data_IF_108811263944
#
_entry.id   IF_108811263944
#
_cell.length_a   1.000
_cell.length_b   1.000
_cell.length_c   1.000
_cell.angle_alpha   90.00
_cell.angle_beta   90.00
_cell.angle_gamma   90.00
#
_symmetry.space_group_name_H-M   'P 1'
#
loop_
_entity.id
_entity.type
_entity.pdbx_description
1 polymer ?
#
# COMPACT_ATOMS: atom_id res chain seq x y z
N UNK A 1 13.69 0.44 -0.34
CA UNK A 1 12.64 1.22 0.36
C UNK A 1 11.83 2.00 -0.36
N UNK A 2 10.72 2.01 -0.10
CA UNK A 2 9.32 3.44 -0.73
C UNK A 2 9.54 4.45 0.27
N UNK A 3 9.28 5.76 0.34
CA UNK A 3 9.38 7.03 1.33
C UNK A 3 7.87 7.64 0.65
N UNK A 4 7.12 7.44 1.64
CA UNK A 4 5.74 8.48 1.73
C UNK A 4 5.82 9.63 2.35
N UNK A 5 5.92 10.64 1.67
CA UNK A 5 5.56 11.97 2.68
C UNK A 5 3.88 12.41 3.08
N UNK A 6 3.56 12.99 4.32
CA UNK A 6 2.63 13.46 4.21
C UNK A 6 2.54 14.83 5.51
N UNK A 7 1.91 15.36 5.41
CA UNK A 7 1.59 17.29 5.76
C UNK A 7 0.50 16.51 6.85
N UNK A 8 1.12 17.64 8.63
CA UNK A 8 0.45 17.34 9.15
C UNK A 8 0.62 18.50 10.14
N UNK A 9 -0.51 19.05 10.72
CA UNK A 9 -0.75 20.47 11.38
C UNK A 9 0.66 20.66 12.19
N UNK A 10 0.20 21.88 13.32
CA UNK A 10 1.70 21.95 14.07
C UNK A 10 0.57 21.20 15.44
N UNK A 11 -0.67 21.17 15.50
CA UNK A 11 -1.09 20.29 16.76
C UNK A 11 -0.86 19.05 16.74
N UNK A 12 -0.98 18.21 15.77
CA UNK A 12 -0.28 16.39 15.46
C UNK A 12 0.83 16.46 15.47
N UNK A 13 1.93 17.51 14.86
CA UNK A 13 3.15 17.29 15.14
C UNK A 13 3.41 17.91 16.91
N UNK A 14 2.75 18.41 17.29
CA UNK A 14 3.43 17.95 18.65
C UNK A 14 2.89 17.20 19.25
N UNK A 15 1.52 16.78 19.09
CA UNK A 15 0.78 15.42 19.44
C UNK A 15 2.30 14.26 19.79
N UNK A 16 2.39 13.95 18.30
CA UNK A 16 3.73 13.13 18.00
C UNK A 16 5.04 13.32 18.82
N UNK A 17 5.41 14.48 18.99
CA UNK A 17 6.60 14.62 19.77
C UNK A 17 6.25 14.49 20.80
N UNK A 18 5.61 14.71 22.04
CA UNK A 18 5.21 14.14 22.91
C UNK A 18 5.36 12.65 23.44
N UNK A 19 4.23 12.26 22.41
CA UNK A 19 4.25 10.75 22.86
C UNK A 19 5.52 10.18 22.50
N UNK A 20 6.16 10.66 21.99
CA UNK A 20 7.35 10.16 21.39
C UNK A 20 8.93 10.03 22.53
N UNK A 21 8.95 11.21 23.25
CA UNK A 21 9.22 11.63 24.41
C UNK A 21 9.16 10.66 25.24
N UNK A 22 7.83 10.71 25.30
CA UNK A 22 7.34 9.74 26.46
C UNK A 22 7.55 8.28 26.53
N UNK A 23 7.40 8.08 25.27
CA UNK A 23 7.60 6.21 25.12
C UNK A 23 9.46 6.28 24.33
N UNK A 24 9.73 7.56 24.27
CA UNK A 24 11.63 7.08 24.24
C UNK A 24 11.57 6.14 22.41
N UNK A 25 11.01 6.48 21.54
CA UNK A 25 10.99 6.06 20.59
C UNK A 25 10.90 7.60 19.33
N UNK A 26 11.31 7.13 18.21
CA UNK A 26 11.69 8.25 17.09
C UNK A 26 10.10 8.74 16.93
N UNK A 27 9.70 10.08 16.28
CA UNK A 27 8.13 9.92 15.54
C UNK A 27 8.36 8.77 14.51
N UNK A 28 9.02 8.32 13.65
CA UNK A 28 8.93 7.75 12.25
C UNK A 28 8.95 6.09 12.38
N UNK A 29 8.96 6.01 13.94
CA UNK A 29 8.56 4.56 14.29
C UNK A 29 7.27 4.13 15.09
N UNK A 30 7.35 5.69 15.78
CA UNK A 30 5.48 5.75 16.18
C UNK A 30 4.72 5.53 14.87
N UNK A 31 5.36 6.52 13.76
CA UNK A 31 4.01 6.72 12.64
C UNK A 31 4.12 5.45 12.12
N UNK A 32 5.07 4.81 11.98
CA UNK A 32 5.12 3.03 11.25
C UNK A 32 4.42 2.47 12.84
N UNK A 33 4.41 2.15 13.63
CA UNK A 33 3.82 1.35 14.41
C UNK A 33 1.76 1.30 14.45
N UNK A 34 1.50 2.74 14.11
CA UNK A 34 0.38 3.22 14.26
C UNK A 34 -0.12 3.27 12.73
N UNK A 35 0.55 3.04 11.70
CA UNK A 35 0.27 2.66 10.28
C UNK A 35 -0.21 1.26 10.31
N UNK A 36 0.62 0.19 10.83
CA UNK A 36 0.91 -1.03 10.89
C UNK A 36 -0.67 -1.21 12.02
N UNK A 37 -0.73 -0.82 13.03
CA UNK A 37 -1.87 -1.55 14.11
C UNK A 37 -3.46 -0.96 13.16
N UNK A 38 -3.14 0.34 12.27
CA UNK A 38 -4.75 1.03 11.53
C UNK A 38 -4.90 -0.59 10.73
N UNK A 39 -3.84 -0.68 10.23
CA UNK A 39 -3.72 -1.83 8.41
C UNK A 39 -4.66 -2.95 9.36
N UNK A 40 -3.77 -3.10 10.00
CA UNK A 40 -4.15 -4.75 10.93
C UNK A 40 -5.50 -4.94 11.38
N UNK A 41 -6.26 -3.61 11.78
CA UNK A 41 -7.83 -3.34 11.89
C UNK A 41 -8.49 -3.10 11.08
N UNK A 42 -8.03 -2.53 9.68
CA UNK A 42 -8.98 -2.47 8.29
C UNK A 42 -9.13 -4.37 7.75
N UNK A 43 -10.84 -4.51 7.85
CA UNK A 43 -11.03 -6.29 7.81
C UNK A 43 -10.62 -5.90 6.37
N UNK A 44 -9.69 -6.69 5.53
CA UNK A 44 -9.70 -6.98 4.60
C UNK A 44 -10.86 -7.99 4.26
N UNK A 45 -11.27 -7.32 3.00
CA UNK A 45 -12.40 -8.73 2.54
C UNK A 45 -12.03 -9.76 1.91
N UNK A 46 -12.04 -10.71 2.36
CA UNK A 46 -11.31 -11.99 1.96
C UNK A 46 -12.06 -12.53 1.12
N UNK A 47 -13.17 -12.16 0.39
CA UNK A 47 -13.53 -12.33 -1.02
C UNK A 47 -13.50 -11.56 -2.18
N UNK A 48 -12.48 -10.17 -1.93
CA UNK A 48 -12.34 -8.87 -2.51
C UNK A 48 -11.61 -9.56 -3.78
N UNK A 49 -11.76 -9.50 -5.31
CA UNK A 49 -12.02 -10.18 -6.31
C UNK A 49 -10.79 -9.16 -6.87
N UNK A 50 -9.96 -8.56 -6.06
CA UNK A 50 -8.67 -8.35 -6.63
C UNK A 50 -7.60 -9.25 -5.95
N UNK A 51 -7.36 -10.01 -4.52
CA UNK A 51 -6.88 -10.77 -4.34
C UNK A 51 -7.37 -12.10 -4.61
N UNK A 52 -8.88 -12.39 -5.89
CA UNK A 52 -8.79 -13.50 -6.34
C UNK A 52 -7.38 -14.15 -7.39
N UNK A 53 -7.06 -15.63 -7.17
CA UNK A 53 -6.06 -15.19 -8.24
C UNK A 53 -6.41 -15.19 -9.84
N UNK A 54 -5.97 -14.59 -10.63
CA UNK A 54 -5.62 -14.55 -11.72
C UNK A 54 -6.89 -15.24 -12.28
N UNK A 55 -7.73 -14.99 -13.48
CA UNK A 55 -8.93 -16.24 -14.46
C UNK A 55 -7.87 -16.72 -15.50
N UNK A 56 -7.31 -16.13 -15.71
CA UNK A 56 -5.82 -16.94 -16.26
C UNK A 56 -5.50 -18.59 -16.41
N UNK A 57 -5.65 -19.12 -17.68
CA UNK A 57 -5.29 -20.94 -17.48
C UNK A 57 -3.42 -20.69 -16.94
N UNK A 58 -3.71 -21.99 -16.11
CA UNK A 58 -2.15 -22.26 -15.80
C UNK A 58 -1.29 -22.17 -17.11
N UNK A 59 -0.27 -21.83 -17.32
CA UNK A 59 0.81 -21.49 -18.02
C UNK A 59 0.88 -20.41 -19.08
N UNK A 60 -0.46 -19.70 -19.09
CA UNK A 60 -0.70 -18.72 -19.96
C UNK A 60 0.11 -17.31 -19.60
N UNK A 61 1.55 -17.36 -20.19
CA UNK A 61 2.56 -16.51 -20.31
C UNK A 61 2.23 -15.48 -21.08
N UNK A 62 2.48 -14.25 -20.69
CA UNK A 62 2.07 -12.69 -22.11
C UNK A 62 0.85 -12.50 -22.38
N UNK A 63 0.08 -13.13 -21.68
CA UNK A 63 -1.67 -12.65 -21.88
C UNK A 63 -1.71 -11.42 -22.04
N UNK A 64 -0.95 -10.79 -21.14
CA UNK A 64 -1.51 -8.94 -21.41
C UNK A 64 -0.63 -8.24 -22.65
N UNK A 65 0.60 -8.91 -23.10
CA UNK A 65 1.29 -7.82 -24.06
C UNK A 65 0.60 -8.98 -25.43
N UNK A 66 0.18 -10.02 -25.54
CA UNK A 66 -0.79 -10.45 -26.53
C UNK A 66 -2.22 -9.82 -26.62
N UNK A 67 -2.72 -9.43 -25.85
CA UNK A 67 -3.87 -8.74 -25.35
C UNK A 67 -3.39 -7.05 -25.68
N UNK A 68 -2.74 -6.65 -25.42
CA UNK A 68 -1.93 -5.31 -26.33
C UNK A 68 -1.99 -4.98 -27.96
N UNK A 69 -1.24 -5.90 -28.34
CA UNK A 69 -1.19 -6.89 -29.57
C UNK A 69 -2.16 -7.04 -30.41
N UNK A 70 -3.42 -7.31 -29.87
CA UNK A 70 -4.91 -8.16 -30.30
C UNK A 70 -5.59 -6.53 -30.33
N UNK A 71 -5.50 -5.84 -29.21
CA UNK A 71 -6.40 -4.51 -28.86
C UNK A 71 -5.93 -3.21 -29.59
N UNK A 72 -4.37 -2.73 -29.58
CA UNK A 72 -3.86 -1.37 -30.55
C UNK A 72 -3.22 -1.66 -31.80
N UNK A 73 -2.74 -3.13 -31.80
CA UNK A 73 -2.46 -3.58 -33.48
C UNK A 73 -0.80 -3.24 -32.74
N UNK A 74 0.24 -3.91 -33.56
CA UNK A 74 1.79 -3.62 -33.65
C UNK A 74 1.87 -2.54 -34.44
N UNK A 75 1.38 -1.46 -33.98
CA UNK A 75 1.92 0.13 -34.75
C UNK A 75 3.30 0.37 -34.17
N UNK A 76 4.33 -0.50 -35.01
CA UNK A 76 5.76 0.46 -35.24
C UNK A 76 5.77 1.17 -36.02
#
# INVERSE_FOLDING_TARGET
MKVVQTEVNETEHQLLREISEEKNIPIKELVKRAILRYINQVKIDADDPLFSPPSAKEGATNGSEKHDKYLYGSEQ
#
